data_IF_120220649880
#
_entry.id   IF_120220649880
#
_cell.length_a   1.000
_cell.length_b   1.000
_cell.length_c   1.000
_cell.angle_alpha   90.00
_cell.angle_beta   90.00
_cell.angle_gamma   90.00
#
_symmetry.space_group_name_H-M   'P 1'
#
loop_
_entity.id
_entity.type
_entity.pdbx_description
1 polymer ?
#
# COMPACT_ATOMS: atom_id res chain seq x y z
N UNK A 1 -10.16 -11.78 7.25
CA UNK A 1 -8.82 -11.13 7.12
C UNK A 1 -8.98 -10.43 5.63
N UNK A 2 -8.82 -9.24 6.57
CA UNK A 2 -8.69 -7.93 6.14
C UNK A 2 -7.25 -7.35 5.32
N UNK A 3 -6.92 -7.31 4.26
CA UNK A 3 -5.73 -6.77 4.00
C UNK A 3 -5.77 -5.18 3.70
N UNK A 4 -4.34 -4.07 4.42
CA UNK A 4 -4.27 -2.84 4.77
C UNK A 4 -4.07 -2.14 3.49
N UNK A 5 -4.91 -1.22 3.54
CA UNK A 5 -4.90 -0.18 2.12
C UNK A 5 -3.18 -0.01 1.45
N UNK A 6 -2.26 0.00 2.21
CA UNK A 6 -0.98 -0.59 1.77
C UNK A 6 -0.35 -1.39 1.56
N UNK A 7 -0.98 -2.52 1.92
CA UNK A 7 -0.94 -3.74 1.39
C UNK A 7 -1.49 -4.16 -0.35
N UNK A 8 -2.47 -3.40 -0.69
CA UNK A 8 -3.34 -4.01 -1.53
C UNK A 8 -2.67 -2.98 -2.65
N UNK A 9 -2.60 -1.82 -2.26
CA UNK A 9 -1.53 -0.59 -3.04
C UNK A 9 -0.33 -0.81 -3.71
N UNK A 10 0.48 -1.52 -2.74
CA UNK A 10 1.71 -2.01 -2.78
C UNK A 10 1.91 -3.44 -3.88
N UNK A 11 1.10 -4.18 -3.31
CA UNK A 11 0.62 -5.51 -4.34
C UNK A 11 0.36 -5.08 -6.25
N UNK A 12 -0.45 -4.08 -6.03
CA UNK A 12 -1.11 -3.64 -7.33
C UNK A 12 0.49 -3.12 -8.27
N UNK A 13 1.02 -2.11 -7.48
CA UNK A 13 2.17 -1.92 -8.20
C UNK A 13 3.38 -2.79 -8.29
N UNK A 14 3.68 -3.74 -7.95
CA UNK A 14 4.56 -5.09 -7.96
C UNK A 14 3.59 -5.51 -9.30
N UNK A 15 2.40 -6.33 -9.00
CA UNK A 15 1.92 -6.98 -10.24
C UNK A 15 2.19 -6.15 -11.78
N UNK A 16 1.84 -4.81 -11.19
CA UNK A 16 1.93 -4.33 -12.24
C UNK A 16 3.01 -3.94 -12.82
N UNK A 17 3.89 -4.35 -12.40
CA UNK A 17 5.81 -4.47 -12.61
C UNK A 17 6.03 -5.65 -13.14
N UNK A 18 5.23 -6.19 -13.59
CA UNK A 18 5.93 -7.64 -13.64
C UNK A 18 5.82 -8.72 -12.55
N UNK A 19 5.85 -8.34 -11.48
CA UNK A 19 6.12 -9.39 -10.15
C UNK A 19 5.22 -11.12 -9.79
N UNK A 20 5.57 -12.20 -9.68
CA UNK A 20 5.02 -13.24 -9.73
C UNK A 20 4.05 -12.71 -8.79
N UNK A 21 3.16 -14.42 -8.54
CA UNK A 21 2.12 -14.24 -7.53
C UNK A 21 2.51 -14.38 -6.44
N UNK A 22 4.32 -15.19 -5.85
CA UNK A 22 4.49 -15.03 -4.85
C UNK A 22 4.78 -13.92 -4.11
N UNK A 23 5.16 -13.30 -4.66
CA UNK A 23 5.66 -12.00 -4.44
C UNK A 23 4.07 -10.77 -3.62
N UNK A 24 3.74 -10.65 -4.89
CA UNK A 24 1.85 -10.07 -4.61
C UNK A 24 1.72 -11.08 -3.44
N UNK A 25 1.65 -12.00 -3.67
CA UNK A 25 0.66 -12.78 -2.22
C UNK A 25 1.35 -12.06 -0.86
N UNK A 26 2.98 -12.77 -1.31
CA UNK A 26 3.66 -12.09 0.18
C UNK A 26 3.43 -10.32 0.35
N UNK A 27 3.11 -9.44 -0.28
CA UNK A 27 3.10 -8.18 0.14
C UNK A 27 1.43 -8.14 0.61
N UNK A 28 0.44 -8.63 0.20
CA UNK A 28 -0.85 -8.62 0.89
C UNK A 28 -1.19 -9.63 1.78
N UNK A 29 -0.38 -10.64 2.38
CA UNK A 29 -0.15 -11.27 3.54
C UNK A 29 0.63 -11.14 4.76
N UNK A 30 1.61 -10.13 4.33
CA UNK A 30 2.29 -9.19 5.37
C UNK A 30 0.92 -8.29 6.57
N UNK A 31 1.75 -8.93 7.57
CA UNK A 31 1.23 -8.27 9.26
C UNK A 31 1.92 -7.27 9.77
N UNK A 32 3.04 -6.95 9.51
CA UNK A 32 4.07 -6.35 9.78
C UNK A 32 3.70 -4.71 9.22
N UNK A 33 3.30 -3.83 10.24
CA UNK A 33 2.86 -2.28 9.84
C UNK A 33 4.20 -1.63 9.19
N UNK A 34 5.86 -1.97 10.02
CA UNK A 34 6.79 -1.31 9.40
C UNK A 34 7.54 -1.93 8.30
N UNK A 35 7.15 -3.14 8.22
CA UNK A 35 7.74 -3.74 6.71
C UNK A 35 6.96 -3.00 5.85
N UNK A 36 5.77 -3.15 5.54
CA UNK A 36 5.03 -2.41 4.60
C UNK A 36 5.09 -1.01 4.25
N UNK A 37 5.09 -0.33 5.44
CA UNK A 37 5.79 1.10 5.42
C UNK A 37 6.95 1.32 4.93
N UNK A 38 8.08 0.64 5.19
CA UNK A 38 9.42 0.59 4.60
C UNK A 38 8.94 0.11 3.03
N UNK A 39 8.54 -0.87 2.79
CA UNK A 39 8.30 -1.05 1.51
C UNK A 39 7.56 0.01 0.52
N UNK A 40 6.40 0.77 1.37
CA UNK A 40 6.24 2.08 0.87
C UNK A 40 6.93 3.20 0.58
N UNK A 41 7.86 3.11 1.29
CA UNK A 41 9.09 4.13 1.43
C UNK A 41 10.05 4.03 0.38
N UNK A 42 10.28 2.82 -0.14
CA UNK A 42 10.71 2.27 -0.89
C UNK A 42 10.61 2.43 -2.24
N UNK A 43 9.23 2.06 -2.74
CA UNK A 43 8.75 2.17 -3.45
C UNK A 43 8.59 3.85 -4.54
N UNK A 44 9.00 4.81 -3.93
CA UNK A 44 8.97 6.10 -4.17
C UNK A 44 7.61 6.47 -5.22
N UNK A 45 8.28 6.77 -6.78
CA UNK A 45 7.55 7.34 -7.29
C UNK A 45 6.41 6.10 -8.15
N UNK A 46 6.88 4.87 -8.02
CA UNK A 46 6.13 3.72 -8.22
C UNK A 46 4.30 3.76 -8.13
N UNK A 47 4.27 4.16 -6.53
CA UNK A 47 3.10 4.58 -5.80
C UNK A 47 2.46 5.34 -6.38
N UNK A 48 2.91 6.11 -6.72
CA UNK A 48 2.19 7.40 -8.15
C UNK A 48 1.69 6.61 -9.13
N UNK A 49 2.27 5.95 -9.75
CA UNK A 49 2.55 5.51 -10.87
C UNK A 49 1.07 4.21 -10.68
N UNK A 50 0.81 4.01 -9.42
CA UNK A 50 -0.17 2.65 -9.33
C UNK A 50 -1.40 3.19 -9.07
N UNK A 51 -1.46 4.39 -8.98
CA UNK A 51 -2.87 5.38 -9.15
C UNK A 51 -3.53 5.34 -10.94
N UNK A 52 -2.82 4.73 -11.72
CA UNK A 52 -3.55 4.49 -12.48
C UNK A 52 -4.44 3.51 -12.80
N UNK A 53 -4.14 2.50 -12.20
CA UNK A 53 -5.24 0.83 -11.54
C UNK A 53 -5.36 0.63 -10.50
N UNK A 54 -5.18 1.40 -9.62
CA UNK A 54 -5.62 1.58 -8.16
C UNK A 54 -6.31 2.70 -7.95
N UNK A 55 -8.04 2.09 -8.24
CA UNK A 55 -8.84 3.06 -8.73
C UNK A 55 -9.74 3.92 -7.33
N UNK A 56 -10.31 2.08 -6.46
CA UNK A 56 -10.85 2.45 -5.65
C UNK A 56 -10.27 1.40 -4.69
N UNK A 57 -10.25 1.55 -3.14
CA UNK A 57 -10.22 0.60 -1.67
C UNK A 57 -11.43 1.03 -0.98
N UNK A 58 -11.72 -0.27 -1.09
CA UNK A 58 -13.24 -0.75 -0.11
C UNK A 58 -12.67 -0.63 1.33
N UNK A 59 -13.38 0.07 2.30
CA UNK A 59 -13.41 0.28 3.76
C UNK A 59 -14.74 0.28 4.62
N UNK A 60 -14.66 0.06 5.87
CA UNK A 60 -16.07 0.59 6.39
C UNK A 60 -15.73 2.02 6.79
N UNK A 61 -14.24 2.68 7.57
CA UNK A 61 -14.24 4.19 7.77
C UNK A 61 -12.72 4.68 6.85
N UNK A 62 -12.78 5.47 6.23
CA UNK A 62 -11.90 5.68 5.57
C UNK A 62 -10.77 7.34 6.31
N UNK A 63 -11.05 7.06 7.61
CA UNK A 63 -10.52 7.62 8.56
C UNK A 63 -9.75 6.35 9.28
N UNK A 64 -10.02 5.04 9.40
CA UNK A 64 -8.66 4.14 9.58
C UNK A 64 -7.66 3.88 8.85
N UNK A 65 -7.64 4.28 7.27
CA UNK A 65 -6.47 3.45 6.98
C UNK A 65 -5.69 5.02 6.54
N UNK A 66 -6.64 6.61 7.06
CA UNK A 66 -5.93 7.65 6.99
C UNK A 66 -5.17 7.64 8.23
N UNK A 67 -5.85 7.28 9.39
CA UNK A 67 -5.05 7.04 10.70
C UNK A 67 -4.13 6.04 10.87
N UNK A 68 -4.16 5.25 10.28
CA UNK A 68 -2.64 4.28 9.79
C UNK A 68 -1.72 4.67 9.06
N UNK A 69 -1.76 5.85 7.98
CA UNK A 69 -0.75 6.14 7.32
C UNK A 69 -0.24 7.13 8.05
N UNK A 70 -0.95 7.90 8.90
CA UNK A 70 -0.93 9.10 9.55
C UNK A 70 0.39 8.75 10.91
N UNK A 71 0.18 7.39 11.67
CA UNK A 71 1.03 7.06 12.40
C UNK A 71 2.18 6.07 12.21
N UNK A 72 1.99 5.92 10.85
CA UNK A 72 3.27 5.70 10.30
C UNK A 72 4.33 6.47 9.37
N UNK A 73 3.98 8.11 9.80
CA UNK A 73 4.37 9.05 8.79
C UNK A 73 4.54 8.80 7.56
N UNK A 74 3.88 8.56 6.71
CA UNK A 74 3.39 8.33 5.72
C UNK A 74 2.57 9.48 4.40
N UNK A 75 2.18 10.63 5.38
CA UNK A 75 1.12 11.42 4.64
C UNK A 75 2.49 12.48 4.70
N UNK A 76 2.74 12.88 3.93
CA UNK A 76 3.72 13.66 3.92
C UNK A 76 3.10 14.82 3.77
N UNK A 77 3.81 16.10 4.57
CA UNK A 77 3.15 17.36 4.81
C UNK A 77 2.68 18.10 3.76
N UNK A 78 1.42 18.67 3.11
CA UNK A 78 0.49 19.03 2.37
C UNK A 78 1.31 20.29 1.88
N UNK A 79 1.80 20.98 0.43
CA UNK A 79 2.30 22.35 1.02
C UNK A 79 1.42 23.13 0.63
#
# INVERSE_FOLDING_TARGET
MHHGFLNVLLATAAAWDGADREDVTALLTERQAEVVAAAARSAGGRLSSARRWFTSFGCCDVADPLGDLSALDLLGRAP
#
